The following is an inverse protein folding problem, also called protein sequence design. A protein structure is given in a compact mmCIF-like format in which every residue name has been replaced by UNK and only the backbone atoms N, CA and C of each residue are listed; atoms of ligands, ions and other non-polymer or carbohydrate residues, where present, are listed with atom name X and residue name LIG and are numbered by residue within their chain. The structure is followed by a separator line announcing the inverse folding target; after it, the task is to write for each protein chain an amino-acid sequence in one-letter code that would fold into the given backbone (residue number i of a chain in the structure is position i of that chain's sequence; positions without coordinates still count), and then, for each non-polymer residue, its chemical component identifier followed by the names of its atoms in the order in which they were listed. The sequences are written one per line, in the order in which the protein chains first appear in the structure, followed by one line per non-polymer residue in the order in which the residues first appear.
data_IF_048120675551
#
_entry.id   IF_048120675551
#
_cell.length_a   1.000
_cell.length_b   1.000
_cell.length_c   1.000
_cell.angle_alpha   90.00
_cell.angle_beta   90.00
_cell.angle_gamma   90.00
#
_symmetry.space_group_name_H-M   'P 1'
#
loop_
_entity.id
_entity.type
_entity.pdbx_description
1 polymer ?
#
# COMPACT_ATOMS: atom_id res chain seq x y z
N UNK A 1 17.42 6.16 -26.86
CA UNK A 1 17.30 7.60 -26.75
C UNK A 1 17.13 7.99 -25.09
N UNK A 2 18.06 9.06 -24.85
CA UNK A 2 18.36 9.54 -23.38
C UNK A 2 17.21 9.03 -22.32
N UNK A 3 16.23 9.53 -22.39
CA UNK A 3 14.96 9.71 -21.82
C UNK A 3 15.10 8.00 -21.52
N UNK A 4 14.88 7.00 -22.80
CA UNK A 4 14.38 5.68 -21.96
C UNK A 4 15.73 5.09 -21.23
N UNK A 5 16.08 5.08 -21.47
CA UNK A 5 17.45 5.51 -20.55
C UNK A 5 17.48 5.62 -18.77
N UNK A 6 17.24 6.67 -19.01
CA UNK A 6 16.92 7.42 -17.29
C UNK A 6 15.42 6.70 -16.69
N UNK A 7 14.26 6.46 -17.73
CA UNK A 7 13.24 5.37 -16.76
C UNK A 7 13.72 4.14 -16.78
N UNK A 8 14.54 3.07 -17.28
CA UNK A 8 14.88 1.75 -17.67
C UNK A 8 15.82 2.06 -15.97
N UNK A 9 16.73 2.57 -15.71
CA UNK A 9 17.27 3.00 -14.57
C UNK A 9 16.38 3.20 -12.93
N UNK A 10 15.16 3.97 -13.59
CA UNK A 10 14.56 4.13 -12.22
C UNK A 10 13.57 2.89 -11.91
N UNK A 11 13.25 2.26 -12.98
CA UNK A 11 12.37 1.31 -12.77
C UNK A 11 13.02 -0.19 -12.12
N UNK A 12 14.64 -0.02 -12.59
CA UNK A 12 15.65 -1.12 -12.00
C UNK A 12 15.80 -1.10 -10.61
N UNK A 13 15.76 0.37 -9.97
CA UNK A 13 16.00 0.64 -8.75
C UNK A 13 14.95 0.68 -7.96
N UNK A 14 14.01 0.61 -8.32
CA UNK A 14 12.45 0.25 -7.71
C UNK A 14 12.20 -0.90 -7.43
N UNK A 15 13.04 -1.75 -8.03
CA UNK A 15 12.51 -3.51 -8.21
C UNK A 15 13.53 -3.94 -7.41
N UNK A 16 15.14 -3.24 -6.88
CA UNK A 16 15.92 -4.02 -5.53
C UNK A 16 15.81 -3.56 -4.53
N UNK A 17 15.76 -4.23 -3.74
CA UNK A 17 16.12 -4.28 -2.57
C UNK A 17 17.15 -2.97 -2.19
N UNK A 18 16.36 -2.43 -1.01
CA UNK A 18 17.65 -1.12 -0.53
C UNK A 18 18.00 -1.48 0.83
N UNK A 19 17.17 -2.36 1.88
CA UNK A 19 17.46 -2.28 2.71
C UNK A 19 17.70 -3.96 3.66
N UNK A 20 17.23 -4.67 2.95
CA UNK A 20 17.33 -5.88 3.20
C UNK A 20 19.14 -6.77 2.95
N UNK A 21 20.09 -6.48 3.70
CA UNK A 21 20.95 -6.73 4.32
C UNK A 21 21.61 -7.95 4.56
N UNK A 22 22.19 -8.88 3.72
CA UNK A 22 22.43 -10.03 4.55
C UNK A 22 23.02 -10.67 5.90
N UNK A 23 23.95 -9.24 6.23
CA UNK A 23 24.70 -9.50 7.00
C UNK A 23 24.16 -9.25 8.44
N UNK A 24 22.87 -8.24 8.58
CA UNK A 24 21.86 -7.88 9.31
C UNK A 24 20.69 -9.15 9.71
N UNK A 25 20.62 -10.39 9.03
CA UNK A 25 20.13 -11.28 9.08
C UNK A 25 20.52 -12.18 10.85
N UNK A 26 21.60 -12.03 10.89
CA UNK A 26 22.05 -12.36 12.31
C UNK A 26 21.47 -11.78 13.80
N UNK A 27 21.00 -10.43 13.66
CA UNK A 27 20.78 -9.55 14.25
C UNK A 27 19.42 -9.44 14.37
N UNK A 28 18.41 -10.06 14.64
CA UNK A 28 17.12 -10.05 14.92
C UNK A 28 16.81 -8.53 15.08
N UNK A 29 16.44 -7.34 16.00
CA UNK A 29 16.27 -6.17 15.79
C UNK A 29 16.56 -5.45 14.24
N UNK A 30 18.01 -5.25 13.98
CA UNK A 30 17.99 -5.03 12.75
C UNK A 30 17.58 -5.33 11.53
N UNK A 31 17.23 -6.80 11.52
CA UNK A 31 16.60 -7.56 10.60
C UNK A 31 15.53 -6.94 10.53
N UNK A 32 14.48 -6.75 11.58
CA UNK A 32 13.06 -6.10 11.66
C UNK A 32 13.42 -4.90 11.06
N UNK A 33 14.02 -3.93 11.58
CA UNK A 33 14.39 -2.69 11.16
C UNK A 33 13.98 -2.52 9.37
N UNK A 34 14.96 -3.48 8.73
CA UNK A 34 15.61 -3.39 7.75
C UNK A 34 14.17 -4.04 6.74
N UNK A 35 13.71 -4.54 7.36
CA UNK A 35 12.10 -5.47 6.87
C UNK A 35 11.20 -4.38 7.07
N UNK A 36 11.02 -3.71 7.96
CA UNK A 36 10.02 -2.80 8.26
C UNK A 36 9.96 -1.47 6.89
N UNK A 37 11.24 -1.05 6.64
CA UNK A 37 11.70 0.08 5.90
C UNK A 37 11.19 -0.57 4.15
N UNK A 38 11.63 -1.58 3.65
CA UNK A 38 11.47 -2.22 2.75
C UNK A 38 10.20 -2.57 2.70
N UNK A 39 9.24 -2.99 3.05
CA UNK A 39 7.55 -2.46 3.79
C UNK A 39 7.26 -1.67 3.23
N UNK A 40 7.61 -0.24 3.99
CA UNK A 40 7.63 0.90 3.62
C UNK A 40 7.25 1.23 2.20
N UNK A 41 8.86 1.09 1.78
CA UNK A 41 8.88 0.54 -0.16
C UNK A 41 7.22 0.32 -0.84
N UNK A 42 7.49 -1.52 -0.24
CA UNK A 42 6.37 -2.20 -0.99
C UNK A 42 4.43 -1.60 -0.74
N UNK A 43 4.63 -0.78 -0.01
CA UNK A 43 3.56 0.21 0.80
C UNK A 43 3.65 1.18 -0.38
N UNK A 44 4.15 1.99 -0.95
CA UNK A 44 4.32 3.07 -2.24
C UNK A 44 3.85 2.39 -3.21
N UNK A 45 4.74 0.88 -3.39
CA UNK A 45 3.84 0.50 -5.32
C UNK A 45 2.36 0.07 -5.20
N UNK A 46 1.83 -0.38 -4.18
CA UNK A 46 0.52 -1.17 -3.54
C UNK A 46 -0.41 0.31 -3.71
N UNK A 47 0.25 1.49 -3.14
CA UNK A 47 -0.28 2.79 -2.63
C UNK A 47 -0.67 3.36 -4.28
N UNK A 48 0.41 3.22 -5.34
CA UNK A 48 0.88 3.62 -6.58
C UNK A 48 -0.06 2.59 -7.68
N UNK A 49 -0.35 1.43 -7.43
CA UNK A 49 -1.48 0.50 -7.86
C UNK A 49 -2.96 0.96 -7.55
N UNK A 50 -3.24 1.41 -6.40
CA UNK A 50 -4.35 1.69 -6.54
C UNK A 50 -4.80 3.24 -7.18
N UNK A 51 -3.93 4.49 -6.92
CA UNK A 51 -3.85 5.52 -7.58
C UNK A 51 -3.71 5.37 -9.16
N UNK A 52 -3.00 4.15 -9.72
CA UNK A 52 -3.27 4.16 -11.09
C UNK A 52 -4.61 3.59 -11.37
N UNK A 53 -5.40 2.80 -10.68
CA UNK A 53 -6.51 2.05 -11.04
C UNK A 53 -7.90 2.84 -10.66
N UNK A 54 -7.81 4.15 -9.64
CA UNK A 54 -8.69 4.81 -9.81
C UNK A 54 -9.29 5.75 -10.84
N UNK A 55 -8.32 6.63 -11.60
CA UNK A 55 -7.96 6.92 -13.22
C UNK A 55 -9.24 6.17 -13.61
N UNK A 56 -10.01 7.58 -14.78
CA UNK A 56 -11.20 6.87 -15.81
C UNK A 56 -10.39 7.20 -17.05
N UNK A 57 -9.96 6.83 -18.26
CA UNK A 57 -10.12 5.18 -17.73
C UNK A 57 -8.93 4.96 -16.65
N UNK A 58 -8.56 3.42 -16.38
CA UNK A 58 -7.45 2.89 -15.28
C UNK A 58 -6.46 2.87 -16.13
N UNK A 59 -5.27 2.93 -15.56
CA UNK A 59 -4.39 3.47 -15.95
C UNK A 59 -3.42 1.95 -15.88
N UNK A 60 -3.82 1.01 -16.80
CA UNK A 60 -3.58 -0.64 -16.62
C UNK A 60 -1.86 -0.35 -17.02
N UNK A 61 -1.32 0.18 -17.51
CA UNK A 61 0.29 -0.22 -17.84
C UNK A 61 0.79 0.18 -16.48
N UNK A 62 0.26 1.27 -15.65
CA UNK A 62 0.90 1.64 -14.43
C UNK A 62 0.76 0.68 -13.59
N UNK A 63 -0.90 0.28 -13.52
CA UNK A 63 -0.71 -0.99 -12.40
C UNK A 63 -0.07 -2.07 -12.71
N UNK A 64 -0.16 -2.28 -13.92
CA UNK A 64 1.22 -3.54 -13.96
C UNK A 64 2.48 -3.80 -13.58
N UNK A 65 3.11 -2.41 -13.91
CA UNK A 65 4.40 -1.90 -13.46
C UNK A 65 4.73 -1.74 -12.42
N UNK A 66 3.93 -0.99 -11.85
CA UNK A 66 4.36 -1.39 -9.86
C UNK A 66 3.69 -2.64 -9.79
N UNK A 67 2.79 -2.84 -9.87
CA UNK A 67 2.41 -4.69 -9.61
C UNK A 67 3.78 -5.23 -9.43
N UNK A 68 4.04 -5.37 -10.70
CA UNK A 68 5.21 -5.99 -11.25
C UNK A 68 6.44 -5.98 -10.11
N UNK A 69 7.09 -4.51 -9.88
CA UNK A 69 8.03 -4.19 -9.24
C UNK A 69 7.78 -4.28 -7.74
N UNK A 70 5.82 -4.45 -7.48
CA UNK A 70 5.63 -5.02 -5.62
C UNK A 70 6.13 -6.46 -5.78
N UNK A 71 6.10 -7.27 -6.67
CA UNK A 71 6.09 -9.07 -6.87
C UNK A 71 7.47 -8.96 -6.36
N UNK A 72 8.39 -8.50 -7.39
CA UNK A 72 9.83 -9.12 -6.84
C UNK A 72 10.49 -8.19 -5.92
N UNK A 73 9.91 -7.36 -5.01
CA UNK A 73 10.18 -6.68 -3.80
C UNK A 73 9.88 -7.87 -2.54
N UNK A 74 8.47 -8.25 -2.77
CA UNK A 74 7.38 -9.12 -1.96
C UNK A 74 8.72 -10.62 -1.98
N UNK A 75 8.98 -10.82 -3.27
CA UNK A 75 9.95 -12.17 -3.37
C UNK A 75 10.83 -11.64 -2.75
N UNK A 76 11.69 -11.01 -2.37
CA UNK A 76 13.29 -10.41 -2.33
C UNK A 76 12.69 -10.70 -0.07
N UNK A 77 11.26 -9.96 0.27
CA UNK A 77 11.38 -9.95 1.60
C UNK A 77 11.25 -11.30 2.00
N UNK A 78 10.12 -12.06 1.13
CA UNK A 78 9.82 -13.69 1.72
C UNK A 78 11.67 -14.35 1.59
N UNK A 79 12.46 -14.26 1.07
CA UNK A 79 14.07 -15.05 1.18
C UNK A 79 14.67 -14.28 2.24
N UNK A 80 14.51 -13.19 2.37
CA UNK A 80 14.94 -12.35 3.55
C UNK A 80 14.36 -13.32 4.74
N UNK A 81 13.26 -12.46 5.00
CA UNK A 81 12.50 -13.08 6.28
C UNK A 81 12.74 -15.17 6.84
N UNK A 82 12.86 -15.87 5.45
CA UNK A 82 13.58 -17.57 6.00
C UNK A 82 14.96 -17.31 6.31
N UNK A 83 15.89 -16.41 6.40
CA UNK A 83 16.77 -15.96 6.64
C UNK A 83 16.35 -16.08 8.72
N UNK A 84 15.80 -14.74 8.82
CA UNK A 84 15.70 -14.63 9.96
C UNK A 84 14.91 -14.93 11.30
N UNK A 85 13.89 -16.11 10.81
CA UNK A 85 13.27 -17.11 11.33
C UNK A 85 14.02 -18.67 11.71
N UNK A 86 15.46 -18.64 10.97
CA UNK A 86 16.23 -19.92 11.11
C UNK A 86 16.62 -19.73 13.06
N UNK A 87 16.51 -18.63 13.20
CA UNK A 87 17.08 -18.40 14.47
C UNK A 87 15.93 -18.19 15.68
N UNK A 88 16.55 -18.65 16.76
CA UNK A 88 15.04 -18.56 18.01
C UNK A 88 15.08 -17.11 18.16
N UNK A 89 13.93 -16.79 18.16
CA UNK A 89 13.28 -15.14 18.40
C UNK A 89 12.47 -14.97 19.84
N UNK A 90 13.08 -14.31 20.52
CA UNK A 90 12.30 -13.26 21.72
C UNK A 90 10.99 -13.54 21.37
N UNK A 91 9.95 -13.56 22.28
CA UNK A 91 8.34 -13.28 21.90
C UNK A 91 8.11 -12.41 21.31
N UNK A 92 8.87 -11.09 21.99
CA UNK A 92 8.16 -9.83 21.27
C UNK A 92 8.79 -9.44 19.85
N UNK A 93 9.87 -10.03 19.64
CA UNK A 93 10.29 -9.90 18.27
C UNK A 93 9.60 -11.01 16.84
N UNK A 94 9.12 -12.09 17.30
CA UNK A 94 8.09 -12.79 16.78
C UNK A 94 6.95 -12.57 16.61
N UNK A 95 6.08 -11.72 17.58
CA UNK A 95 5.23 -10.92 17.23
C UNK A 95 5.44 -9.71 16.23
N UNK A 96 6.61 -8.88 16.71
CA UNK A 96 6.72 -7.81 15.34
C UNK A 96 7.38 -8.11 14.22
N UNK A 97 7.67 -9.48 13.20
CA UNK A 97 7.98 -10.40 12.59
C UNK A 97 6.36 -10.80 12.04
N UNK A 98 5.48 -11.20 12.83
CA UNK A 98 4.12 -11.28 12.15
C UNK A 98 3.06 -10.01 12.08
N UNK A 99 3.40 -8.81 12.87
CA UNK A 99 2.86 -7.61 12.65
C UNK A 99 3.38 -7.24 10.79
N UNK A 100 4.83 -7.62 10.95
CA UNK A 100 5.17 -7.20 9.19
C UNK A 100 4.62 -7.86 8.61
N UNK A 101 4.51 -9.29 8.62
CA UNK A 101 3.99 -10.30 7.44
C UNK A 101 2.46 -9.56 7.53
N UNK A 102 1.90 -9.74 7.98
CA UNK A 102 0.38 -8.89 8.34
C UNK A 102 0.21 -7.57 7.37
N UNK A 103 1.17 -6.49 7.32
CA UNK A 103 0.91 -5.26 6.67
C UNK A 103 1.62 -5.64 5.20
N UNK A 104 1.88 -6.97 5.19
CA UNK A 104 2.51 -7.30 3.80
C UNK A 104 1.34 -8.17 3.09
N UNK A 105 0.78 -8.76 3.98
CA UNK A 105 -0.24 -9.33 3.46
C UNK A 105 -1.50 -8.47 2.73
N UNK A 106 -1.26 -7.27 3.78
CA UNK A 106 -2.65 -6.46 3.08
C UNK A 106 -2.44 -5.72 1.74
N UNK A 107 -1.33 -5.44 1.86
CA UNK A 107 -0.57 -4.88 0.49
C UNK A 107 -0.64 -5.83 -0.80
N UNK A 108 -0.21 -7.17 -0.83
CA UNK A 108 -0.48 -8.18 -1.75
C UNK A 108 -2.23 -8.01 -2.24
N UNK A 109 -3.39 -8.08 -1.27
CA UNK A 109 -4.19 -7.99 -1.24
C UNK A 109 -4.89 -6.63 -1.85
N UNK A 110 -4.36 -5.42 -1.88
CA UNK A 110 -4.54 -4.36 -2.54
C UNK A 110 -4.06 -4.80 -3.78
N UNK A 111 -2.84 -4.70 -4.31
CA UNK A 111 -1.99 -5.31 -5.78
C UNK A 111 -3.22 -5.73 -6.66
N UNK A 112 -3.26 -7.32 -5.61
CA UNK A 112 -4.43 -8.22 -6.73
C UNK A 112 -5.55 -7.67 -7.03
N UNK A 113 -6.54 -7.26 -5.93
CA UNK A 113 -7.44 -5.80 -6.18
C UNK A 113 -7.49 -4.86 -7.59
N UNK A 114 -6.29 -4.08 -7.39
CA UNK A 114 -5.77 -2.64 -7.91
C UNK A 114 -5.96 -3.69 -9.43
N UNK A 115 -5.04 -5.07 -9.64
CA UNK A 115 -4.75 -5.24 -11.12
C UNK A 115 -5.99 -5.99 -11.63
N UNK A 116 -7.07 -6.42 -11.06
CA UNK A 116 -8.11 -7.47 -11.09
C UNK A 116 -9.19 -6.07 -11.28
N UNK A 117 -9.05 -4.99 -10.84
CA UNK A 117 -10.23 -4.07 -10.69
C UNK A 117 -9.30 -3.25 -12.22
N UNK A 118 -7.90 -2.75 -12.65
CA UNK A 118 -7.68 -2.24 -14.08
C UNK A 118 -8.24 -3.37 -15.38
N UNK A 119 -8.04 -4.63 -15.31
CA UNK A 119 -8.25 -5.39 -16.16
C UNK A 119 -10.51 -5.37 -16.63
N UNK A 120 -11.08 -5.17 -15.28
CA UNK A 120 -12.17 -5.08 -15.49
C UNK A 120 -12.73 -3.51 -15.81
N UNK A 121 -12.26 -2.65 -15.38
CA UNK A 121 -12.43 -1.44 -15.78
C UNK A 121 -11.79 -0.76 -17.00
N UNK A 122 -11.12 -1.45 -17.73
CA UNK A 122 -10.40 -1.51 -19.15
C UNK A 122 -11.30 -1.79 -19.74
N UNK A 123 -12.08 -2.78 -19.75
CA UNK A 123 -13.02 -3.96 -20.51
C UNK A 123 -14.55 -3.34 -20.58
N UNK A 124 -14.95 -2.24 -19.22
CA UNK A 124 -15.87 -1.71 -18.99
C UNK A 124 -15.97 -0.46 -19.79
N UNK A 125 -14.51 0.23 -19.71
CA UNK A 125 -14.76 1.42 -20.35
C UNK A 125 -15.23 2.57 -19.48
N UNK A 126 -16.14 3.73 -20.13
CA UNK A 126 -16.47 4.77 -19.43
C UNK A 126 -17.94 4.13 -18.58
N UNK A 127 -18.06 4.64 -17.42
CA UNK A 127 -19.24 4.66 -16.27
C UNK A 127 -20.46 5.04 -17.04
N UNK A 128 -21.66 4.36 -16.70
CA UNK A 128 -22.64 4.93 -17.47
C UNK A 128 -23.43 6.04 -16.65
N UNK A 129 -24.02 6.84 -17.66
CA UNK A 129 -24.42 7.85 -17.19
C UNK A 129 -25.65 7.75 -16.01
N UNK A 130 -26.71 9.22 -15.60
CA UNK A 130 -27.76 8.66 -14.75
C UNK A 130 -27.17 8.67 -13.32
N UNK A 131 -25.98 9.46 -12.85
CA UNK A 131 -25.43 9.78 -11.39
C UNK A 131 -24.65 8.48 -11.30
N UNK A 132 -24.54 7.47 -11.88
CA UNK A 132 -23.02 6.77 -11.90
C UNK A 132 -22.08 7.01 -12.14
N UNK A 133 -21.74 7.73 -13.02
CA UNK A 133 -20.51 8.66 -13.71
C UNK A 133 -20.35 9.44 -11.79
N UNK A 134 -20.87 10.26 -11.54
CA UNK A 134 -20.78 11.00 -10.43
C UNK A 134 -20.75 10.49 -8.94
N UNK A 135 -21.36 9.38 -8.95
CA UNK A 135 -20.78 8.34 -7.51
C UNK A 135 -19.86 8.00 -8.01
N UNK A 136 -19.20 7.35 -8.72
CA UNK A 136 -18.05 6.40 -9.05
C UNK A 136 -16.77 7.85 -9.13
N UNK A 137 -17.05 9.26 -9.45
CA UNK A 137 -16.15 10.01 -9.22
C UNK A 137 -15.91 10.26 -7.77
N UNK A 138 -17.31 10.63 -7.04
CA UNK A 138 -16.50 10.52 -5.90
C UNK A 138 -16.12 9.98 -4.65
N UNK A 139 -16.33 8.56 -5.23
CA UNK A 139 -15.70 7.47 -4.43
C UNK A 139 -14.37 7.17 -4.95
N UNK A 140 -13.87 7.51 -6.02
CA UNK A 140 -12.68 7.59 -6.63
C UNK A 140 -11.61 8.63 -5.87
N UNK A 141 -12.26 10.01 -6.04
CA UNK A 141 -11.51 11.19 -5.20
C UNK A 141 -11.47 10.42 -3.59
N UNK A 142 -12.30 9.97 -3.17
CA UNK A 142 -12.07 9.49 -1.75
C UNK A 142 -10.98 8.50 -1.54
N UNK A 143 -10.79 7.09 -2.04
CA UNK A 143 -10.06 6.85 -2.74
C UNK A 143 -8.27 7.11 -2.84
N UNK A 144 -8.59 8.41 -3.70
CA UNK A 144 -7.35 8.80 -3.93
C UNK A 144 -7.17 9.88 -2.84
N UNK A 145 -7.76 10.01 -2.09
CA UNK A 145 -7.14 10.77 -0.84
C UNK A 145 -6.96 10.34 0.32
N UNK A 146 -7.19 9.49 0.43
CA UNK A 146 -7.00 7.81 1.12
C UNK A 146 -5.47 7.35 0.83
N UNK A 147 -5.44 7.24 -0.42
CA UNK A 147 -3.94 6.70 -0.92
C UNK A 147 -3.08 7.90 -0.73
N UNK A 148 -3.35 8.90 -1.18
CA UNK A 148 -2.37 10.14 -0.69
C UNK A 148 -2.09 10.54 0.98
N UNK A 149 -2.48 9.83 1.60
CA UNK A 149 -2.68 10.47 3.11
C UNK A 149 -1.61 9.14 3.99
N UNK A 150 -2.08 7.83 3.19
CA UNK A 150 -1.24 6.44 3.48
C UNK A 150 -0.14 6.20 2.99
N UNK A 151 0.65 7.77 2.87
CA UNK A 151 1.78 7.42 2.16
C UNK A 151 2.76 7.55 3.49
N UNK A 152 4.11 6.33 3.43
CA UNK A 152 5.19 6.72 4.62
C UNK A 152 5.91 7.99 4.71
N UNK A 153 6.32 8.44 5.24
CA UNK A 153 7.39 9.36 5.76
C UNK A 153 6.40 10.97 5.39
N UNK A 154 5.19 11.10 5.15
CA UNK A 154 4.60 12.22 4.99
C UNK A 154 4.30 13.27 6.05
N UNK A 155 4.93 14.07 6.25
CA UNK A 155 4.70 14.76 7.60
C UNK A 155 2.98 14.97 7.75
N UNK A 156 2.86 14.77 8.74
CA UNK A 156 1.37 14.62 9.24
C UNK A 156 0.59 13.73 9.41
N UNK A 157 0.90 12.34 8.89
CA UNK A 157 0.50 11.67 9.14
C UNK A 157 -0.10 10.97 10.22
N UNK A 158 -1.28 10.49 10.33
CA UNK A 158 -1.46 10.13 11.64
C UNK A 158 -3.27 9.04 11.54
N UNK A 159 -2.72 8.39 12.26
CA UNK A 159 -3.97 6.63 12.36
C UNK A 159 -5.68 7.18 11.92
N UNK A 160 -5.59 8.34 13.01
CA UNK A 160 -7.15 8.86 13.22
C UNK A 160 -7.38 9.63 11.60
N UNK A 161 -6.50 10.07 10.47
CA UNK A 161 -6.89 10.52 9.82
C UNK A 161 -7.38 9.49 8.52
N UNK A 162 -6.47 8.59 8.78
CA UNK A 162 -6.66 7.32 7.22
C UNK A 162 -8.15 6.64 7.97
N UNK A 163 -8.21 6.51 9.53
CA UNK A 163 -9.90 6.09 9.82
C UNK A 163 -10.63 6.83 8.78
N UNK A 164 -10.40 8.30 9.31
CA UNK A 164 -12.00 9.44 8.86
C UNK A 164 -12.12 8.84 7.28
N UNK A 165 -10.66 9.32 6.79
CA UNK A 165 -10.54 8.73 5.17
C UNK A 165 -11.32 7.81 4.80
N UNK A 166 -11.17 6.27 4.86
CA UNK A 166 -11.62 5.03 5.23
C UNK A 166 -13.45 4.95 5.45
N UNK A 167 -13.59 5.97 6.34
CA UNK A 167 -15.14 6.02 6.60
C UNK A 167 -15.55 6.90 5.78
N UNK A 168 -14.98 7.93 5.26
CA UNK A 168 -15.69 8.71 3.32
C UNK A 168 -15.70 7.91 2.77
N UNK A 169 -14.54 7.43 2.13
CA UNK A 169 -14.68 6.43 0.79
C UNK A 169 -15.94 5.13 1.14
N UNK A 170 -16.31 4.27 2.25
CA UNK A 170 -16.96 3.59 2.46
C UNK A 170 -18.24 4.15 2.49
N UNK A 171 -18.80 5.37 2.59
CA UNK A 171 -20.16 5.83 2.88
C UNK A 171 -20.18 6.08 1.15
N UNK A 172 -18.96 6.78 0.34
CA UNK A 172 -19.12 6.69 -0.98
C UNK A 172 -19.23 5.77 -1.56
N UNK A 173 -18.63 4.91 -1.62
CA UNK A 173 -18.75 3.16 -2.02
C UNK A 173 -20.63 2.68 -2.08
N UNK A 174 -21.11 3.25 -0.77
CA UNK A 174 -22.33 2.79 -0.57
C UNK A 174 -23.18 3.61 -1.48
N UNK A 175 -22.97 4.60 -1.65
CA UNK A 175 -23.68 5.34 -2.40
C UNK A 175 -23.65 5.03 -4.01
N UNK A 176 -22.90 5.15 -4.13
CA UNK A 176 -22.29 4.30 -5.40
C UNK A 176 -22.89 3.24 -5.97
N UNK A 177 -22.83 2.19 -5.21
CA UNK A 177 -23.61 0.77 -5.07
C UNK A 177 -24.71 0.67 -5.27
N UNK A 178 -25.82 1.92 -4.29
CA UNK A 178 -26.85 1.80 -4.65
C UNK A 178 -27.44 2.77 -5.81
N UNK A 179 -26.85 3.44 -6.62
CA UNK A 179 -27.31 4.21 -7.64
C UNK A 179 -26.81 2.78 -8.80
N UNK A 180 -25.78 2.36 -8.67
CA UNK A 180 -25.61 0.95 -9.89
C UNK A 180 -27.36 -0.31 -9.19
N UNK A 181 -27.31 -0.14 -8.24
CA UNK A 181 -28.77 -1.35 -8.02
C UNK A 181 -29.84 -0.20 -8.58
N UNK A 182 -30.01 1.42 -8.21
CA UNK A 182 -31.11 1.54 -9.09
C UNK A 182 -31.35 1.68 -10.19
N UNK A 183 -30.23 1.99 -11.29
CA UNK A 183 -30.46 2.15 -12.68
C UNK A 183 -30.55 0.12 -13.20
N UNK A 184 -30.71 -0.64 -12.60
CA UNK A 184 -30.51 -1.90 -12.65
C UNK A 184 -31.95 -2.21 -12.55
N UNK A 185 -32.18 -1.82 -11.29
CA UNK A 185 -34.01 -1.94 -11.15
C UNK A 185 -35.41 -1.07 -12.04
N UNK A 186 -34.52 0.24 -12.65
CA UNK A 186 -34.89 0.14 -13.97
C UNK A 186 -35.08 0.37 -14.82
N UNK A 187 -34.27 -0.36 -15.38
CA UNK A 187 -34.04 -1.20 -16.62
C UNK A 187 -32.78 0.25 -16.95
N UNK A 188 -32.31 1.41 -16.69
CA UNK A 188 -31.51 2.02 -17.29
C UNK A 188 -29.79 1.31 -17.40
N UNK A 189 -29.54 0.20 -17.10
CA UNK A 189 -28.56 -0.33 -16.80
C UNK A 189 -29.31 -1.95 -17.11
N UNK A 190 -28.54 -2.81 -17.62
CA UNK A 190 -28.63 -4.33 -18.20
C UNK A 190 -28.23 -4.80 -16.87
N UNK A 191 -28.74 -6.33 -16.21
CA UNK A 191 -28.71 -6.70 -14.72
C UNK A 191 -26.80 -7.14 -15.47
N UNK A 192 -26.50 -7.41 -16.19
CA UNK A 192 -25.12 -8.02 -16.37
C UNK A 192 -23.80 -7.13 -16.47
N UNK A 193 -24.53 -5.97 -17.11
CA UNK A 193 -23.61 -4.54 -16.99
C UNK A 193 -23.86 -4.04 -15.37
N UNK A 194 -24.46 -4.34 -14.90
CA UNK A 194 -24.90 -3.41 -13.38
C UNK A 194 -24.45 -4.30 -12.46
N UNK A 195 -23.73 -5.80 -12.81
CA UNK A 195 -23.27 -7.02 -11.99
C UNK A 195 -21.33 -6.70 -12.03
N UNK A 196 -20.64 -6.36 -13.24
CA UNK A 196 -19.87 -5.85 -13.91
C UNK A 196 -19.25 -5.10 -13.19
N UNK A 197 -19.90 -3.72 -13.19
CA UNK A 197 -20.21 -2.66 -12.33
C UNK A 197 -20.08 -2.29 -10.86
N UNK A 198 -20.94 -3.46 -10.18
CA UNK A 198 -20.62 -4.02 -8.72
C UNK A 198 -19.53 -4.08 -8.94
N UNK A 199 -18.60 -5.13 -9.67
CA UNK A 199 -17.64 -6.13 -9.15
C UNK A 199 -16.58 -5.07 -9.33
N UNK A 200 -16.57 -4.00 -10.03
CA UNK A 200 -15.36 -3.20 -10.31
C UNK A 200 -15.21 -2.50 -8.80
N UNK A 201 -16.41 -1.87 -8.81
CA UNK A 201 -16.68 -0.57 -7.41
C UNK A 201 -16.18 -1.68 -6.24
N UNK A 202 -16.56 -3.00 -6.20
CA UNK A 202 -16.22 -4.15 -4.69
C UNK A 202 -14.71 -4.13 -4.90
N UNK A 203 -13.81 -4.09 -5.86
CA UNK A 203 -12.61 -4.51 -6.26
C UNK A 203 -12.17 -3.42 -5.84
N UNK A 204 -12.49 -1.96 -6.46
CA UNK A 204 -11.84 -0.79 -5.84
C UNK A 204 -11.70 -0.81 -4.22
N UNK A 205 -13.11 -1.00 -3.62
CA UNK A 205 -13.38 -0.55 -2.68
C UNK A 205 -12.03 -1.58 -1.63
N UNK A 206 -12.02 -2.73 -1.75
CA UNK A 206 -10.86 -4.13 -0.92
C UNK A 206 -9.77 -3.26 -1.38
N UNK A 207 -9.70 -2.72 -2.57
CA UNK A 207 -7.96 -2.50 -2.89
C UNK A 207 -7.47 -1.04 -1.59
N UNK A 208 -8.94 0.18 -1.49
CA UNK A 208 -8.78 1.05 -0.69
C UNK A 208 -8.65 0.94 0.81
N UNK A 209 -9.05 -0.20 1.03
CA UNK A 209 -9.40 -0.10 2.26
C UNK A 209 -8.39 -1.05 3.14
N UNK A 210 -7.85 -2.61 1.78
CA UNK A 210 -6.06 -3.21 2.56
C UNK A 210 -4.90 -2.09 2.42
N UNK A 211 -4.93 -1.10 1.56
CA UNK A 211 -3.86 0.57 1.49
C UNK A 211 -4.38 0.95 3.26
N UNK A 212 -5.54 1.17 3.71
CA UNK A 212 -5.86 1.97 4.85
C UNK A 212 -4.95 0.92 5.97
N UNK A 213 -5.62 -0.49 5.77
CA UNK A 213 -4.95 -1.61 7.03
C UNK A 213 -3.19 -1.94 6.94
N UNK A 214 -2.87 -1.65 5.81
CA UNK A 214 -1.22 -1.80 5.88
C UNK A 214 -0.89 -0.56 6.37
N UNK A 215 -1.23 0.97 5.81
CA UNK A 215 -0.83 2.39 6.49
C UNK A 215 -1.01 2.04 8.16
N UNK A 216 -1.84 1.88 8.90
CA UNK A 216 -2.24 1.71 10.16
C UNK A 216 -1.68 0.73 10.77
N UNK A 217 -1.29 -0.49 9.93
CA UNK A 217 -0.36 -1.21 10.63
C UNK A 217 1.14 -1.13 10.77
N UNK A 218 1.51 -0.44 9.83
CA UNK A 218 3.02 0.20 9.04
C UNK A 218 3.10 1.23 10.78
N UNK A 219 2.50 2.16 10.73
CA UNK A 219 2.53 3.19 11.76
C UNK A 219 2.71 2.55 13.09
N UNK A 220 1.81 1.33 13.55
CA UNK A 220 2.00 0.75 15.17
C UNK A 220 3.10 0.00 14.90
N UNK A 221 3.56 0.21 13.81
CA UNK A 221 5.36 -0.19 13.83
C UNK A 221 5.83 0.40 14.48
N UNK A 222 5.96 1.50 13.74
CA UNK A 222 6.98 3.02 14.48
C UNK A 222 7.11 2.85 15.71
N UNK A 223 5.69 3.12 16.60
CA UNK A 223 5.52 3.02 17.87
C UNK A 223 6.42 2.35 18.56
N UNK A 224 6.36 1.09 18.45
CA UNK A 224 6.61 0.01 19.13
C UNK A 224 8.18 -0.63 19.28
N UNK A 225 9.27 0.32 18.33
CA UNK A 225 10.32 0.08 18.07
C UNK A 225 10.92 0.98 19.07
N UNK A 226 11.81 0.24 19.96
CA UNK A 226 12.78 0.59 21.40
C UNK A 226 13.65 1.94 20.44
N UNK A 227 13.26 3.30 20.21
CA UNK A 227 14.82 4.57 19.99
C UNK A 227 16.01 3.99 20.54
N UNK A 228 16.89 3.90 19.66
CA UNK A 228 18.42 3.93 19.50
C UNK A 228 18.68 4.87 20.54
N UNK A 229 18.62 4.15 21.74
CA UNK A 229 19.59 5.17 22.75
C UNK A 229 21.01 5.34 22.68
N UNK A 230 21.19 6.80 21.96
CA UNK A 230 22.27 7.72 21.67
C UNK A 230 22.55 7.92 23.07
N UNK A 231 23.77 6.59 23.39
CA UNK A 231 24.99 6.91 24.38
C UNK A 231 25.75 8.45 24.14
N UNK A 232 25.27 9.67 24.92
CA UNK A 232 26.06 10.89 25.20
C UNK A 232 27.08 10.23 25.27
N UNK A 233 28.41 9.97 24.14
CA UNK A 233 29.88 9.68 24.79
C UNK A 233 30.27 11.22 25.74
N UNK A 234 30.13 11.32 26.87
CA UNK A 234 30.36 12.40 27.49
C UNK A 234 32.13 13.03 27.25
N UNK A 235 32.10 13.75 26.94
CA UNK A 235 34.26 14.02 26.71
C UNK A 235 33.64 14.65 27.76
N UNK A 236 34.82 13.92 29.13
CA UNK A 236 35.12 14.24 30.03
C UNK A 236 36.76 14.37 29.45
N UNK A 237 36.92 15.97 29.36
CA UNK A 237 37.74 16.44 29.16
C UNK A 237 37.94 16.92 30.84
N UNK A 238 38.28 16.52 31.72
CA UNK A 238 38.78 17.28 32.66
C UNK A 238 39.96 17.67 32.95
N UNK A 239 41.10 18.71 32.41
CA UNK A 239 41.86 18.95 32.54
C UNK A 239 42.12 19.10 34.20
N UNK A 240 43.46 18.77 34.10
CA UNK A 240 44.53 18.82 35.79
C UNK A 240 45.91 19.58 34.75
N UNK A 241 45.56 20.88 35.19
CA UNK A 241 47.15 21.84 35.36
C UNK A 241 47.01 21.64 36.91
N UNK A 242 48.12 21.67 37.02
CA UNK A 242 49.33 21.65 37.97
C UNK A 242 50.65 21.06 37.84
#
# INVERSE_FOLDING_TARGET
SFLSARFRRSDEESVRPQHLDANSVSVPDLALRALRMELGRTHVLAGNCLRAVIHSPPDTPLVSRNGDAFVALTTAIGSYTRGVTTTSLPLALAEALARNLRALQYQESAVDAARSAAELGEALGLPPAHGIDEAFTHFRNAAGELADASMPGKPGFRSEDIERLLASAETRYAALKEALLVAGAHAHLDIRSMQDWLRLASLLRRATEQIAKSARTLAALEDGLPQPVLEHRGDDESGNDQ
#
